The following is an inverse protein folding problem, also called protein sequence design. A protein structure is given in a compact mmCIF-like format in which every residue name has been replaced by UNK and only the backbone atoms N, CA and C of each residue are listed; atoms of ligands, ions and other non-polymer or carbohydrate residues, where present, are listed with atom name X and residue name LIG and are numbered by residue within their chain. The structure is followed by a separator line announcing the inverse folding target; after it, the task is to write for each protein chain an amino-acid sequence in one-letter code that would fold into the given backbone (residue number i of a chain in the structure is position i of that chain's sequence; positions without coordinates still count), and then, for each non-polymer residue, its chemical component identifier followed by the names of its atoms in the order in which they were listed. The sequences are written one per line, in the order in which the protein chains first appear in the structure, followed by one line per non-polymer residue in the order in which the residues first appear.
data_IF_313198874640
#
_entry.id   IF_313198874640
#
_cell.length_a   1.000
_cell.length_b   1.000
_cell.length_c   1.000
_cell.angle_alpha   90.00
_cell.angle_beta   90.00
_cell.angle_gamma   90.00
#
_symmetry.space_group_name_H-M   'P 1'
#
loop_
_entity.id
_entity.type
_entity.pdbx_description
1 polymer ?
#
# COMPACT_ATOMS: atom_id res chain seq x y z
N UNK A 1 12.60 0.47 -12.87
CA UNK A 1 13.33 0.00 -11.90
C UNK A 1 13.56 -1.27 -11.67
N UNK A 2 14.39 -1.69 -11.93
CA UNK A 2 15.20 -3.49 -12.43
C UNK A 2 14.37 -3.94 -11.42
N UNK A 3 14.39 -3.96 -9.92
CA UNK A 3 14.05 -4.19 -8.87
C UNK A 3 12.62 -4.77 -8.66
N UNK A 4 11.58 -3.64 -9.10
CA UNK A 4 10.34 -3.35 -9.05
C UNK A 4 9.70 -4.61 -10.31
N UNK A 5 10.20 -4.92 -11.45
CA UNK A 5 10.62 -5.54 -12.82
C UNK A 5 10.88 -7.07 -12.03
N UNK A 6 11.31 -7.42 -10.99
CA UNK A 6 11.43 -8.61 -10.58
C UNK A 6 10.93 -8.99 -10.15
N UNK A 7 10.47 -8.38 -8.68
CA UNK A 7 9.10 -8.53 -7.97
C UNK A 7 7.50 -8.89 -9.37
N UNK A 8 7.51 -7.87 -9.64
CA UNK A 8 6.34 -8.03 -10.37
C UNK A 8 6.37 -9.51 -11.47
N UNK A 9 7.19 -9.93 -11.70
CA UNK A 9 7.52 -11.19 -12.82
C UNK A 9 7.51 -12.55 -12.07
N UNK A 10 8.25 -12.12 -10.19
CA UNK A 10 7.30 -13.15 -9.48
C UNK A 10 6.15 -13.57 -8.85
N UNK A 11 5.54 -12.31 -9.09
CA UNK A 11 3.73 -12.28 -8.28
C UNK A 11 2.99 -12.80 -9.84
N UNK A 12 3.48 -12.29 -11.05
CA UNK A 12 2.89 -12.61 -12.20
C UNK A 12 3.29 -14.51 -12.11
N UNK A 13 4.31 -14.74 -11.56
CA UNK A 13 4.48 -16.33 -11.86
C UNK A 13 3.88 -17.20 -11.13
N UNK A 14 3.79 -16.71 -9.99
CA UNK A 14 3.00 -17.07 -8.68
C UNK A 14 1.42 -17.11 -8.82
N UNK A 15 1.27 -16.19 -9.36
CA UNK A 15 -0.48 -15.77 -9.52
C UNK A 15 -0.93 -15.28 -8.23
N UNK A 16 0.23 -14.12 -7.30
CA UNK A 16 -0.21 -14.01 -6.29
C UNK A 16 -0.83 -12.40 -6.63
N UNK A 17 -1.77 -11.65 -6.40
CA UNK A 17 -2.09 -10.02 -6.48
C UNK A 17 -1.54 -9.22 -5.78
N UNK A 18 -1.34 -7.99 -5.28
CA UNK A 18 -0.85 -6.97 -4.91
C UNK A 18 -1.86 -5.91 -4.71
N UNK A 19 -1.82 -5.08 -3.57
CA UNK A 19 -2.32 -3.94 -3.56
C UNK A 19 -1.38 -3.01 -2.61
N UNK A 20 -1.34 -1.90 -2.22
CA UNK A 20 -0.36 -1.16 -1.76
C UNK A 20 -1.22 -0.19 -1.02
N UNK A 21 -0.74 0.41 0.23
CA UNK A 21 -1.35 1.75 0.57
C UNK A 21 -0.05 2.75 1.32
N UNK A 22 -0.50 3.79 0.79
CA UNK A 22 0.89 4.76 0.86
C UNK A 22 0.29 6.05 1.60
N UNK A 23 1.03 6.87 1.70
CA UNK A 23 0.81 7.99 2.46
C UNK A 23 1.98 9.10 1.77
N UNK A 24 3.29 9.41 2.97
CA UNK A 24 4.19 10.70 2.21
C UNK A 24 4.68 10.09 0.67
N UNK A 25 4.55 9.08 0.49
CA UNK A 25 5.30 8.83 -1.02
C UNK A 25 4.28 8.99 -2.34
N UNK A 26 2.83 9.49 -1.87
CA UNK A 26 2.00 9.91 -3.01
C UNK A 26 1.11 8.92 -3.93
N UNK A 27 1.56 7.75 -3.71
CA UNK A 27 1.23 7.03 -4.91
C UNK A 27 2.61 6.52 -5.79
N UNK A 28 4.07 6.81 -5.30
CA UNK A 28 5.17 6.33 -6.00
C UNK A 28 5.24 4.48 -5.91
N UNK A 29 5.10 4.01 -5.13
CA UNK A 29 5.36 3.07 -4.96
C UNK A 29 4.07 2.09 -5.63
N UNK A 30 2.87 2.29 -5.75
CA UNK A 30 2.10 1.45 -6.91
C UNK A 30 2.32 2.05 -8.17
N UNK A 31 2.83 3.26 -8.82
CA UNK A 31 3.23 3.54 -9.95
C UNK A 31 4.75 2.57 -10.14
N UNK A 32 5.36 2.66 -9.52
CA UNK A 32 6.94 1.29 -9.73
C UNK A 32 6.47 -0.11 -10.32
N UNK A 33 5.18 -0.46 -9.55
CA UNK A 33 4.81 -1.72 -10.02
C UNK A 33 4.22 -0.93 -11.57
N UNK A 34 2.98 -0.44 -11.49
CA UNK A 34 2.05 -0.01 -12.37
C UNK A 34 2.98 -0.11 -13.95
N UNK A 35 3.97 0.84 -14.00
CA UNK A 35 4.66 1.37 -14.91
C UNK A 35 5.50 0.41 -16.04
N UNK A 36 5.39 -0.71 -15.20
CA UNK A 36 6.06 -2.27 -15.90
C UNK A 36 4.84 -2.37 -16.82
N UNK A 37 5.03 -3.57 -18.09
CA UNK A 37 4.25 -4.51 -18.52
C UNK A 37 3.75 -5.70 -17.58
N UNK A 38 2.47 -5.97 -18.28
CA UNK A 38 2.17 -7.36 -17.10
C UNK A 38 1.56 -7.06 -15.51
N UNK A 39 1.46 -5.80 -15.19
CA UNK A 39 1.39 -5.09 -13.78
C UNK A 39 -0.30 -5.45 -13.50
N UNK A 40 -0.90 -5.34 -15.14
CA UNK A 40 -2.16 -5.83 -14.94
C UNK A 40 -2.58 -6.92 -14.59
N UNK A 41 -2.08 -8.01 -14.44
CA UNK A 41 -2.16 -9.26 -14.00
C UNK A 41 -2.27 -9.75 -12.03
N UNK A 42 -1.30 -8.82 -11.89
CA UNK A 42 -1.10 -8.69 -10.51
C UNK A 42 -1.41 -7.38 -9.61
N UNK A 43 -1.48 -6.15 -9.95
CA UNK A 43 -1.80 -4.72 -9.31
C UNK A 43 -3.73 -5.18 -9.56
N UNK A 44 -3.70 -4.91 -8.13
CA UNK A 44 -5.03 -4.70 -7.99
C UNK A 44 -5.76 -3.58 -7.87
N UNK A 45 -5.45 -2.94 -5.98
CA UNK A 45 -5.67 -1.58 -5.96
C UNK A 45 -4.77 -0.72 -5.41
N UNK A 46 -4.44 0.74 -5.08
CA UNK A 46 -3.69 1.48 -4.60
C UNK A 46 -4.54 2.55 -3.98
N UNK A 47 -3.90 2.64 -1.83
CA UNK A 47 -4.71 3.51 -1.49
C UNK A 47 -3.72 4.31 -0.84
N UNK A 48 -3.84 6.24 -1.34
CA UNK A 48 -3.19 6.96 -0.96
C UNK A 48 -3.72 7.48 0.37
N UNK A 49 -3.25 7.23 0.99
CA UNK A 49 -4.61 7.90 2.56
C UNK A 49 -3.17 8.62 2.91
N UNK A 50 -3.27 9.93 2.85
CA UNK A 50 -1.80 11.42 3.35
C UNK A 50 -2.44 11.82 4.20
N UNK A 51 -3.78 11.85 4.17
CA UNK A 51 -4.05 12.66 5.87
C UNK A 51 -4.42 11.60 6.87
N UNK A 52 -4.42 12.19 8.22
CA UNK A 52 -4.95 11.15 9.32
C UNK A 52 -6.26 10.77 9.03
N UNK A 53 -7.38 11.95 8.79
CA UNK A 53 -8.53 11.48 8.60
C UNK A 53 -9.04 10.12 7.77
N UNK A 54 -8.13 10.38 6.23
CA UNK A 54 -7.92 9.45 5.17
C UNK A 54 -7.17 8.32 5.54
N UNK A 55 -6.31 7.99 6.88
CA UNK A 55 -5.98 6.84 7.26
C UNK A 55 -7.29 6.37 7.80
N UNK A 56 -7.87 6.62 9.28
CA UNK A 56 -8.80 6.22 10.29
C UNK A 56 -9.98 6.16 8.90
N UNK A 57 -10.14 6.81 7.92
CA UNK A 57 -11.57 6.27 6.93
C UNK A 57 -11.49 5.14 6.21
N UNK A 58 -10.36 5.20 5.63
CA UNK A 58 -9.95 3.90 4.65
C UNK A 58 -9.72 2.82 4.68
N UNK A 59 -8.42 3.53 5.82
CA UNK A 59 -7.67 1.84 6.56
C UNK A 59 -8.28 1.44 8.04
N UNK A 60 -8.94 2.38 8.52
CA UNK A 60 -9.06 1.67 9.63
C UNK A 60 -8.39 2.18 10.80
N UNK A 61 -7.26 2.65 10.86
CA UNK A 61 -6.22 3.29 11.79
C UNK A 61 -6.78 4.40 12.95
N UNK A 62 -6.10 3.67 14.04
CA UNK A 62 -7.05 4.00 15.37
C UNK A 62 -6.69 5.74 15.52
N UNK A 63 -7.04 6.48 15.94
CA UNK A 63 -7.12 7.57 16.44
C UNK A 63 -5.56 7.66 17.14
N UNK A 64 -5.94 6.56 18.38
CA UNK A 64 -5.52 6.36 19.58
C UNK A 64 -3.88 6.39 19.13
N UNK A 65 -3.71 5.43 17.95
CA UNK A 65 -2.26 5.37 17.56
C UNK A 65 -1.63 6.11 16.73
N UNK A 66 -2.12 7.03 15.62
CA UNK A 66 -2.02 8.37 15.45
C UNK A 66 -1.72 9.37 16.71
N UNK A 67 -2.24 9.47 17.70
CA UNK A 67 -1.88 10.36 19.07
C UNK A 67 -0.80 9.79 19.34
N UNK A 68 -0.48 8.40 19.58
CA UNK A 68 0.61 7.78 20.20
C UNK A 68 1.76 7.93 19.69
N UNK A 69 1.74 7.47 18.34
CA UNK A 69 2.89 7.05 17.55
C UNK A 69 3.37 8.11 16.69
N UNK A 70 2.02 9.06 15.94
CA UNK A 70 2.18 9.79 14.93
C UNK A 70 1.79 9.17 13.67
N UNK A 71 2.01 9.95 12.38
CA UNK A 71 1.52 9.21 11.10
C UNK A 71 2.52 8.60 10.67
N UNK A 72 3.72 9.36 11.05
CA UNK A 72 4.90 8.60 10.57
C UNK A 72 5.80 7.66 11.59
N UNK A 73 5.21 6.23 12.12
CA UNK A 73 6.07 5.22 12.55
C UNK A 73 5.66 3.76 11.87
N UNK A 74 5.91 3.09 12.75
CA UNK A 74 5.80 1.30 12.44
C UNK A 74 4.76 0.71 12.58
N UNK A 75 3.81 1.48 13.45
CA UNK A 75 2.52 1.39 14.68
C UNK A 75 1.57 1.77 13.40
N UNK A 76 1.43 2.91 12.76
CA UNK A 76 0.80 3.33 12.27
C UNK A 76 0.66 2.59 10.40
N UNK A 77 2.52 2.44 10.30
CA UNK A 77 2.21 1.58 9.05
C UNK A 77 1.96 0.20 8.98
N UNK A 78 1.59 -0.95 9.75
CA UNK A 78 0.87 -1.84 10.11
C UNK A 78 -0.04 -1.80 10.46
N UNK A 79 -1.16 -0.68 10.89
CA UNK A 79 -2.23 -0.75 11.20
C UNK A 79 -2.72 -0.24 9.08
N UNK A 80 -2.32 0.68 8.45
CA UNK A 80 -2.69 0.34 7.02
C UNK A 80 -2.81 -0.26 6.53
N UNK A 81 -1.48 -1.55 6.81
CA UNK A 81 -1.50 -2.57 5.76
C UNK A 81 -2.41 -3.77 6.24
N UNK A 82 -2.94 -3.75 7.77
CA UNK A 82 -3.87 -4.54 8.28
C UNK A 82 -5.27 -4.16 7.75
N UNK A 83 -5.35 -2.68 7.48
CA UNK A 83 -6.43 -2.10 7.11
C UNK A 83 -6.84 -2.49 5.38
N UNK A 84 -5.72 -2.50 4.60
CA UNK A 84 -5.84 -2.99 3.44
C UNK A 84 -6.14 -3.92 3.13
N UNK A 85 -5.42 -5.06 3.78
CA UNK A 85 -5.67 -6.46 4.07
C UNK A 85 -7.42 -6.81 4.03
N UNK A 86 -7.66 -6.51 5.37
CA UNK A 86 -9.29 -7.07 5.26
C UNK A 86 -10.46 -5.99 4.06
N UNK A 87 -10.09 -5.24 3.45
CA UNK A 87 -10.45 -4.81 2.49
C UNK A 87 -11.09 -5.73 1.47
N UNK A 88 -10.23 -6.52 1.26
CA UNK A 88 -10.19 -7.83 -0.55
C UNK A 88 -11.64 -8.13 -0.36
#
# INVERSE_FOLDING_TARGET
MLLYKKILNKLINKKISISTAESCTGGLLAYSFVKNNGSSNVFHSGFITYSNHSKINKLNVKNMTLNKYGAVSKETAKEMVDGLYKKK
#
